data_IF_001170372306
#
_entry.id   IF_001170372306
#
_cell.length_a   1.000
_cell.length_b   1.000
_cell.length_c   1.000
_cell.angle_alpha   90.00
_cell.angle_beta   90.00
_cell.angle_gamma   90.00
#
_symmetry.space_group_name_H-M   'P 1'
#
loop_
_entity.id
_entity.type
_entity.pdbx_description
1 polymer ?
#
# COMPACT_ATOMS: atom_id res chain seq x y z
N UNK A 1 9.07 -34.74 1.63
CA UNK A 1 10.09 -33.91 2.64
C UNK A 1 8.53 -33.54 3.94
N UNK A 2 8.20 -34.07 4.76
CA UNK A 2 7.00 -33.32 5.13
C UNK A 2 7.12 -32.03 6.13
N UNK A 3 6.34 -31.23 6.32
CA UNK A 3 5.97 -30.15 6.89
C UNK A 3 5.98 -29.87 8.74
N UNK A 4 6.73 -30.09 9.87
CA UNK A 4 6.52 -30.51 10.43
C UNK A 4 6.13 -29.46 11.77
N UNK A 5 5.51 -29.85 12.86
CA UNK A 5 5.41 -29.02 13.85
C UNK A 5 6.39 -27.53 14.46
N UNK A 6 6.20 -27.05 14.44
CA UNK A 6 7.17 -25.92 15.32
C UNK A 6 6.98 -25.14 15.95
N UNK A 7 7.75 -25.08 16.93
CA UNK A 7 7.25 -24.34 18.22
C UNK A 7 7.72 -22.89 18.35
N UNK A 8 6.45 -22.18 18.60
CA UNK A 8 6.32 -20.45 18.39
C UNK A 8 7.26 -19.85 19.38
N UNK A 9 8.79 -20.15 19.47
CA UNK A 9 9.73 -19.18 19.61
C UNK A 9 11.10 -18.87 18.58
N UNK A 10 12.01 -18.21 19.34
CA UNK A 10 12.86 -17.64 18.66
C UNK A 10 13.82 -19.20 18.26
N UNK A 11 14.04 -19.64 16.89
CA UNK A 11 14.73 -20.41 16.70
C UNK A 11 16.74 -20.05 16.65
N UNK A 12 16.84 -20.66 17.86
CA UNK A 12 18.35 -19.87 18.01
C UNK A 12 19.86 -20.53 16.75
N UNK A 13 19.11 -21.36 16.05
CA UNK A 13 20.40 -22.13 15.19
C UNK A 13 20.14 -20.88 13.84
N UNK A 14 21.39 -19.75 13.45
CA UNK A 14 21.27 -19.10 12.58
C UNK A 14 20.78 -19.08 11.11
N UNK A 15 21.17 -20.43 10.54
CA UNK A 15 20.93 -20.78 8.76
C UNK A 15 19.76 -21.34 9.47
N UNK A 16 18.93 -22.05 10.43
CA UNK A 16 17.50 -22.26 10.19
C UNK A 16 16.74 -21.32 10.70
N UNK A 17 16.85 -19.99 11.20
CA UNK A 17 16.26 -19.01 11.40
C UNK A 17 16.33 -18.54 10.13
N UNK A 18 17.38 -17.92 9.41
CA UNK A 18 17.57 -17.70 8.16
C UNK A 18 16.75 -18.31 6.63
N UNK A 19 16.95 -19.11 7.29
CA UNK A 19 16.02 -19.98 6.09
C UNK A 19 14.55 -20.06 6.20
N UNK A 20 13.80 -20.31 7.90
CA UNK A 20 12.80 -19.84 8.27
C UNK A 20 12.29 -18.45 7.45
N UNK A 21 13.05 -17.52 8.43
CA UNK A 21 13.02 -16.03 8.17
C UNK A 21 12.07 -16.14 6.29
N UNK A 22 13.11 -16.91 5.73
CA UNK A 22 13.24 -16.46 4.05
C UNK A 22 11.42 -16.80 3.58
N UNK A 23 11.52 -17.91 4.15
CA UNK A 23 10.27 -18.77 3.82
C UNK A 23 9.27 -17.96 4.69
N UNK A 24 8.97 -17.96 5.32
CA UNK A 24 7.73 -17.13 6.38
C UNK A 24 7.35 -15.82 6.02
N UNK A 25 8.59 -14.74 5.38
CA UNK A 25 8.11 -14.03 5.08
C UNK A 25 7.84 -13.90 3.20
N UNK A 26 8.16 -14.67 2.73
CA UNK A 26 7.50 -14.70 1.57
C UNK A 26 6.47 -15.92 1.76
N UNK A 27 5.72 -15.95 2.57
CA UNK A 27 4.81 -16.86 2.60
C UNK A 27 3.48 -15.93 3.08
N UNK A 28 4.45 -14.88 3.73
CA UNK A 28 3.12 -13.81 4.65
C UNK A 28 2.62 -12.41 3.67
N UNK A 29 4.04 -12.65 2.59
CA UNK A 29 3.66 -11.45 1.17
C UNK A 29 2.88 -12.25 0.92
N UNK A 30 2.64 -13.49 0.12
CA UNK A 30 2.10 -13.94 -0.69
C UNK A 30 0.48 -14.18 -0.29
N UNK A 31 0.44 -14.61 1.03
CA UNK A 31 -1.00 -13.84 1.55
C UNK A 31 -1.01 -12.64 1.74
N UNK A 32 -0.64 -11.61 1.96
CA UNK A 32 -0.99 -9.94 1.87
C UNK A 32 -1.21 -9.90 0.65
N UNK A 33 -0.80 -10.34 -0.75
CA UNK A 33 -1.31 -10.06 -2.24
C UNK A 33 -2.26 -10.56 -2.10
N UNK A 34 -2.97 -12.28 -1.51
CA UNK A 34 -3.84 -12.42 -2.05
C UNK A 34 -4.82 -11.99 -1.14
N UNK A 35 -4.55 -11.34 -0.05
CA UNK A 35 -5.45 -10.44 0.64
C UNK A 35 -5.62 -8.83 0.27
N UNK A 36 -5.00 -8.06 -0.47
CA UNK A 36 -4.84 -6.78 -0.96
C UNK A 36 -6.01 -6.68 -1.86
N UNK A 37 -6.86 -7.66 -2.29
CA UNK A 37 -8.32 -7.57 -3.47
C UNK A 37 -9.00 -7.00 -2.06
N UNK A 38 -9.33 -7.57 -1.11
CA UNK A 38 -10.36 -6.69 -0.24
C UNK A 38 -9.83 -5.40 0.79
N UNK A 39 -9.84 -4.39 0.06
CA UNK A 39 -9.68 -2.88 0.99
C UNK A 39 -9.17 -2.51 2.53
N UNK A 40 -8.67 -3.65 2.70
CA UNK A 40 -7.72 -2.99 3.96
C UNK A 40 -6.31 -3.18 4.21
N UNK A 41 -5.97 -2.83 2.94
CA UNK A 41 -4.61 -2.85 2.41
C UNK A 41 -3.47 -2.01 3.32
N UNK A 42 -3.56 -0.73 3.50
CA UNK A 42 -2.30 -0.01 4.03
C UNK A 42 -1.93 -0.17 5.61
N UNK A 43 -3.25 -0.38 6.48
CA UNK A 43 -2.62 -0.53 7.77
C UNK A 43 -1.69 -2.16 8.18
N UNK A 44 -1.96 -3.08 7.00
CA UNK A 44 -1.12 -4.09 7.23
C UNK A 44 0.05 -4.15 6.56
N UNK A 45 0.33 -3.47 5.34
CA UNK A 45 1.65 -3.13 4.70
C UNK A 45 2.54 -2.18 5.40
N UNK A 46 1.64 -1.49 6.49
CA UNK A 46 2.33 -1.08 7.30
C UNK A 46 2.95 -1.86 8.57
N UNK A 47 1.65 -2.49 9.19
CA UNK A 47 2.46 -3.57 9.95
C UNK A 47 3.76 -4.30 9.52
N UNK A 48 3.56 -4.95 8.33
CA UNK A 48 4.73 -5.54 7.90
C UNK A 48 5.89 -4.94 7.72
N UNK A 49 6.06 -3.97 7.22
CA UNK A 49 7.31 -2.96 7.28
C UNK A 49 7.64 -2.87 8.73
N UNK A 50 7.29 -2.51 9.69
CA UNK A 50 7.68 -2.01 10.96
C UNK A 50 7.91 -3.33 11.73
N UNK A 51 6.96 -4.89 11.14
CA UNK A 51 8.03 -6.03 11.42
C UNK A 51 9.85 -5.97 11.06
N UNK A 52 9.41 -5.68 9.36
CA UNK A 52 11.15 -5.98 9.18
C UNK A 52 11.97 -4.89 9.88
N UNK A 53 11.49 -3.73 9.58
CA UNK A 53 12.18 -2.50 10.23
C UNK A 53 12.70 -2.83 11.78
N UNK A 54 11.77 -3.63 12.57
CA UNK A 54 12.59 -3.78 14.18
C UNK A 54 13.31 -5.60 13.81
N UNK A 55 13.21 -6.01 12.90
CA UNK A 55 14.27 -7.07 12.64
C UNK A 55 15.54 -6.50 11.89
N UNK A 56 15.29 -5.53 11.09
CA UNK A 56 16.45 -4.55 10.56
C UNK A 56 17.67 -3.89 11.80
N UNK A 57 16.46 -3.42 12.80
CA UNK A 57 17.07 -3.32 14.07
C UNK A 57 17.95 -4.16 15.05
N UNK A 58 17.40 -5.20 14.74
CA UNK A 58 17.70 -5.92 16.00
C UNK A 58 18.86 -6.61 15.59
N UNK A 59 18.57 -6.86 14.12
CA UNK A 59 20.36 -7.49 13.42
C UNK A 59 21.73 -6.52 13.54
N UNK A 60 21.10 -5.09 13.29
CA UNK A 60 22.40 -3.88 13.29
C UNK A 60 22.71 -4.00 14.67
N UNK A 61 21.82 -3.77 15.86
CA UNK A 61 22.31 -3.65 17.02
C UNK A 61 23.10 -5.09 17.82
N UNK A 62 23.20 -6.35 17.15
CA UNK A 62 24.24 -7.39 17.19
C UNK A 62 25.72 -7.07 16.34
N UNK A 63 25.83 -6.31 15.38
CA UNK A 63 26.36 -5.55 14.77
C UNK A 63 27.17 -4.79 15.38
N UNK A 64 26.45 -3.46 16.10
CA UNK A 64 26.73 -2.23 16.44
C UNK A 64 27.26 -2.37 18.21
N UNK A 65 28.28 -3.00 18.71
CA UNK A 65 28.24 -3.19 19.85
C UNK A 65 29.65 -2.31 20.49
N UNK A 66 30.01 -0.87 18.97
CA UNK A 66 30.41 0.20 19.23
C UNK A 66 29.60 1.08 18.01
N UNK A 67 28.93 1.46 18.54
CA UNK A 67 28.86 3.60 18.71
C UNK A 67 28.28 4.18 18.72
N UNK A 68 27.87 4.70 20.03
CA UNK A 68 27.12 5.28 20.47
C UNK A 68 26.41 6.69 19.65
N UNK A 69 24.78 7.28 19.67
CA UNK A 69 24.16 8.17 19.47
C UNK A 69 24.82 8.59 17.92
N UNK A 70 23.14 9.06 17.25
CA UNK A 70 22.49 9.80 17.73
C UNK A 70 20.93 9.33 16.61
N UNK A 71 20.32 8.15 15.97
CA UNK A 71 19.60 7.83 15.00
C UNK A 71 18.22 8.05 15.03
N UNK A 72 18.02 6.97 16.56
CA UNK A 72 17.21 6.43 16.62
C UNK A 72 16.21 7.89 17.13
N UNK A 73 16.27 8.66 17.94
CA UNK A 73 15.66 9.42 18.31
C UNK A 73 14.95 10.21 17.13
N UNK A 74 15.51 10.82 16.01
CA UNK A 74 14.77 11.39 15.06
C UNK A 74 13.72 10.62 14.93
N UNK A 75 13.68 9.46 14.40
CA UNK A 75 12.83 8.16 14.23
C UNK A 75 11.56 8.44 14.75
N UNK A 76 11.72 8.45 16.12
CA UNK A 76 10.85 8.37 16.95
C UNK A 76 9.98 9.54 17.04
N UNK A 77 10.84 10.54 16.68
CA UNK A 77 9.79 11.58 16.75
C UNK A 77 9.21 12.42 15.07
N UNK A 78 9.54 11.28 13.85
CA UNK A 78 9.55 11.72 12.86
C UNK A 78 7.68 10.48 12.64
N UNK A 79 8.17 9.38 13.23
CA UNK A 79 7.12 8.74 12.88
C UNK A 79 5.55 9.26 13.47
N UNK A 80 5.21 9.44 14.78
CA UNK A 80 4.10 10.40 15.05
C UNK A 80 3.74 11.63 14.51
N UNK A 81 4.44 12.18 13.73
CA UNK A 81 4.09 13.25 12.22
C UNK A 81 3.62 13.29 11.20
N UNK A 82 4.02 11.97 10.61
CA UNK A 82 3.89 11.31 9.53
C UNK A 82 2.34 10.81 9.93
N UNK A 83 2.55 9.59 10.76
CA UNK A 83 0.92 9.49 11.47
C UNK A 83 -0.10 10.67 11.54
N UNK A 84 0.15 11.74 11.90
CA UNK A 84 -0.87 12.43 12.07
C UNK A 84 -1.36 13.16 10.46
N UNK A 85 -0.03 13.22 10.03
CA UNK A 85 -0.35 14.17 8.35
C UNK A 85 -0.92 12.45 8.05
N UNK A 86 -0.79 11.07 7.66
CA UNK A 86 -1.58 9.84 7.12
C UNK A 86 -3.21 10.28 7.63
N UNK A 87 -3.68 10.02 9.09
CA UNK A 87 -4.65 10.18 9.42
C UNK A 87 -5.82 11.03 8.94
N UNK A 88 -4.92 12.62 9.04
CA UNK A 88 -5.31 13.80 8.22
C UNK A 88 -5.66 13.37 6.96
N UNK A 89 -5.25 12.78 5.87
CA UNK A 89 -5.39 12.72 4.91
C UNK A 89 -6.44 11.50 4.48
N UNK A 90 -6.76 10.39 5.60
CA UNK A 90 -7.33 9.39 5.20
C UNK A 90 -8.78 10.18 5.99
N UNK A 91 -8.60 11.12 6.67
CA UNK A 91 -9.93 11.84 7.01
C UNK A 91 -10.37 12.25 5.47
N UNK A 92 -9.71 13.46 5.01
CA UNK A 92 -9.90 14.15 4.05
C UNK A 92 -10.30 13.18 2.61
N UNK A 93 -9.69 11.87 2.62
CA UNK A 93 -10.23 10.72 1.48
C UNK A 93 -11.31 9.73 1.88
N UNK A 94 -12.05 9.82 2.82
CA UNK A 94 -13.45 9.69 3.32
C UNK A 94 -14.49 10.83 3.38
N UNK A 95 -13.82 12.00 3.35
CA UNK A 95 -15.16 13.18 2.77
C UNK A 95 -14.97 13.54 1.66
N UNK A 96 -13.66 12.74 0.85
CA UNK A 96 -14.32 12.35 -1.02
C UNK A 96 -14.98 11.69 -1.41
N UNK A 97 -15.32 10.30 -0.35
CA UNK A 97 -16.10 9.47 -0.64
C UNK A 97 -17.56 9.97 -0.20
N UNK A 98 -17.89 10.68 0.50
CA UNK A 98 -19.02 11.60 1.16
C UNK A 98 -19.37 10.80 2.54
N UNK A 99 -18.44 9.94 3.03
CA UNK A 99 -18.41 9.90 4.70
C UNK A 99 -18.31 11.12 5.61
N UNK A 100 -18.70 10.74 6.64
CA UNK A 100 -18.81 11.96 7.86
C UNK A 100 -18.53 13.42 7.46
N UNK A 101 -19.48 13.66 6.53
CA UNK A 101 -19.88 14.90 6.09
C UNK A 101 -20.49 15.81 7.08
N UNK A 102 -21.21 15.09 8.22
CA UNK A 102 -21.33 16.00 9.28
C UNK A 102 -21.04 17.01 10.60
N UNK A 103 -19.58 16.50 10.07
CA UNK A 103 -18.52 16.76 11.09
C UNK A 103 -17.69 18.03 9.98
N UNK A 104 -18.10 18.78 9.46
CA UNK A 104 -17.55 19.34 7.96
C UNK A 104 -18.59 20.94 8.38
N UNK A 105 -18.24 22.01 8.67
CA UNK A 105 -19.18 23.36 8.39
C UNK A 105 -19.23 23.41 6.57
N UNK A 106 -20.25 24.03 6.59
CA UNK A 106 -21.04 24.75 5.43
C UNK A 106 -19.97 25.52 4.14
N UNK A 107 -18.66 25.44 4.75
CA UNK A 107 -17.34 26.27 3.95
C UNK A 107 -16.59 25.36 3.57
N UNK A 108 -16.41 24.48 4.29
CA UNK A 108 -15.50 23.14 4.53
C UNK A 108 -16.21 22.46 3.11
N UNK A 109 -17.62 22.05 3.10
CA UNK A 109 -18.10 21.47 2.15
C UNK A 109 -18.13 22.14 0.90
N UNK A 110 -18.45 23.24 0.95
CA UNK A 110 -18.41 23.85 -0.49
C UNK A 110 -17.03 24.36 -0.62
N UNK A 111 -15.73 24.12 0.29
CA UNK A 111 -14.41 23.81 -0.56
C UNK A 111 -13.80 22.48 -0.74
N UNK A 112 -14.42 21.62 -0.26
CA UNK A 112 -14.94 20.10 -1.00
C UNK A 112 -15.27 19.68 -1.89
N UNK A 113 -16.29 20.38 -2.39
CA UNK A 113 -16.81 20.48 -4.10
C UNK A 113 -16.27 21.10 -4.91
N UNK A 114 -15.72 22.54 -4.39
CA UNK A 114 -15.16 23.08 -5.32
C UNK A 114 -13.86 22.50 -6.09
N UNK A 115 -13.51 21.44 -5.04
CA UNK A 115 -12.16 20.67 -5.16
C UNK A 115 -12.35 19.07 -5.91
N UNK A 116 -13.48 18.65 -5.41
CA UNK A 116 -13.96 17.70 -6.97
C UNK A 116 -14.13 17.94 -7.63
N UNK A 117 -14.83 18.76 -8.50
CA UNK A 117 -15.18 19.62 -9.72
C UNK A 117 -13.78 20.38 -10.27
N UNK A 118 -12.43 20.60 -9.69
CA UNK A 118 -11.53 20.38 -10.19
C UNK A 118 -10.65 19.65 -10.48
N UNK A 119 -10.63 18.79 -9.82
CA UNK A 119 -9.82 17.13 -10.11
C UNK A 119 -10.76 16.03 -10.59
N UNK A 120 -12.16 16.55 -11.03
CA UNK A 120 -12.95 16.08 -12.40
C UNK A 120 -12.85 16.66 -13.28
N UNK A 121 -12.61 18.10 -13.49
CA UNK A 121 -12.45 18.73 -14.88
C UNK A 121 -11.10 18.03 -15.27
N UNK A 122 -10.03 18.18 -14.70
CA UNK A 122 -8.59 17.72 -14.81
C UNK A 122 -8.67 16.51 -15.19
N UNK A 123 -9.63 15.25 -14.80
CA UNK A 123 -9.38 13.98 -14.81
C UNK A 123 -10.54 13.94 -16.50
N UNK A 124 -11.53 14.84 -17.02
CA UNK A 124 -11.72 14.43 -18.39
C UNK A 124 -11.33 15.37 -19.32
N UNK A 125 -10.14 16.24 -19.19
CA UNK A 125 -9.28 17.40 -19.98
C UNK A 125 -8.39 15.93 -19.78
N UNK A 126 -7.51 15.39 -19.14
CA UNK A 126 -6.76 14.07 -19.35
C UNK A 126 -7.02 13.09 -20.54
N UNK A 127 -8.41 12.80 -19.89
CA UNK A 127 -9.41 11.60 -20.94
C UNK A 127 -9.33 12.34 -22.32
N UNK A 128 -9.49 13.30 -22.38
CA UNK A 128 -10.04 14.22 -23.98
C UNK A 128 -8.57 14.21 -24.48
N UNK A 129 -7.63 14.39 -23.78
CA UNK A 129 -6.28 14.40 -24.40
C UNK A 129 -5.45 13.67 -24.79
N UNK A 130 -5.76 11.99 -23.83
CA UNK A 130 -5.77 10.88 -24.56
C UNK A 130 -6.29 10.30 -25.54
N UNK A 131 -7.81 10.59 -25.77
CA UNK A 131 -8.32 10.86 -27.11
C UNK A 131 -8.13 11.26 -27.94
N UNK A 132 -7.66 11.90 -27.87
CA UNK A 132 -7.34 13.41 -29.43
C UNK A 132 -5.45 12.52 -29.64
N UNK A 133 -4.84 12.38 -28.62
CA UNK A 133 -3.54 11.63 -28.58
C UNK A 133 -3.61 10.00 -28.98
N UNK A 134 -4.34 9.48 -28.85
CA UNK A 134 -4.57 7.94 -29.65
C UNK A 134 -5.76 7.77 -30.57
N UNK A 135 -5.25 7.81 -31.61
CA UNK A 135 -6.19 8.38 -33.15
C UNK A 135 -6.99 6.23 -32.76
N UNK A 136 -7.99 6.30 -32.75
CA UNK A 136 -8.66 5.00 -33.23
C UNK A 136 -8.01 4.43 -34.08
N UNK A 137 -7.04 3.67 -33.76
CA UNK A 137 -6.57 2.49 -34.95
C UNK A 137 -7.87 1.83 -35.41
N UNK A 138 -8.49 2.18 -36.31
CA UNK A 138 -9.79 1.18 -37.18
C UNK A 138 -8.68 -0.22 -37.72
N UNK A 139 -8.26 -1.05 -37.04
CA UNK A 139 -7.77 -2.20 -37.32
C UNK A 139 -9.12 -3.25 -38.09
N UNK A 140 -9.15 -3.35 -39.44
CA UNK A 140 -9.90 -3.66 -40.16
C UNK A 140 -10.05 -5.27 -40.56
N UNK A 141 -8.92 -5.95 -40.03
CA UNK A 141 -8.62 -6.96 -39.89
C UNK A 141 -8.11 -7.81 -39.19
N UNK A 142 -8.49 -7.52 -37.68
CA UNK A 142 -8.44 -8.89 -36.45
C UNK A 142 -9.25 -10.19 -36.46
N UNK A 143 -9.01 -11.35 -36.72
CA UNK A 143 -10.23 -12.57 -36.50
C UNK A 143 -10.90 -12.25 -35.24
N UNK A 144 -11.93 -12.25 -35.24
CA UNK A 144 -13.03 -12.51 -34.24
C UNK A 144 -13.19 -13.20 -32.79
N UNK A 145 -11.64 -14.12 -32.76
CA UNK A 145 -11.32 -14.86 -31.74
C UNK A 145 -10.14 -14.13 -30.61
N UNK A 146 -9.99 -13.00 -30.89
CA UNK A 146 -9.28 -11.93 -29.83
C UNK A 146 -10.19 -10.94 -29.16
N UNK A 147 -11.17 -10.69 -29.69
CA UNK A 147 -12.40 -9.78 -28.94
C UNK A 147 -12.90 -10.13 -28.02
N UNK A 148 -12.77 -11.65 -27.58
CA UNK A 148 -13.27 -12.02 -25.94
C UNK A 148 -12.55 -11.88 -24.96
N UNK A 149 -11.01 -11.64 -25.84
CA UNK A 149 -10.26 -11.69 -24.59
C UNK A 149 -9.87 -9.91 -23.73
N UNK A 150 -10.74 -9.08 -24.59
CA UNK A 150 -10.43 -7.73 -23.94
C UNK A 150 -11.74 -7.01 -23.80
N UNK A 151 -12.41 -8.01 -23.61
CA UNK A 151 -14.01 -7.29 -23.10
C UNK A 151 -14.35 -8.03 -21.59
N UNK A 152 -13.88 -9.30 -20.85
CA UNK A 152 -14.55 -9.62 -19.92
C UNK A 152 -13.33 -9.97 -18.59
N UNK A 153 -12.76 -8.96 -17.55
CA UNK A 153 -12.06 -9.21 -16.74
C UNK A 153 -12.58 -9.86 -15.20
N UNK A 154 -13.76 -10.67 -15.25
CA UNK A 154 -15.09 -11.29 -14.60
C UNK A 154 -14.82 -12.47 -14.91
N UNK A 155 -14.62 -13.31 -15.25
CA UNK A 155 -15.00 -15.09 -15.38
C UNK A 155 -13.13 -15.39 -14.65
#
# INVERSE_FOLDING_TARGET
>A
MGRGKVVLERIENKINRQVSFSKRRNGLLKKAYELHFESKSLFRVLILNTIVERYRQSTYALQNNNVEGEEPQNLILEIPKLKAKYESLQRTERHFHGENLEELGLKELQNLEKRLDRTLSQARQHKELLHVMMPQTFIPNLPYSIYTCIKDPYM
#
